data_IF_043513628920
#
_entry.id   IF_043513628920
#
_cell.length_a   1.000
_cell.length_b   1.000
_cell.length_c   1.000
_cell.angle_alpha   90.00
_cell.angle_beta   90.00
_cell.angle_gamma   90.00
#
_symmetry.space_group_name_H-M   'P 1'
#
loop_
_entity.id
_entity.type
_entity.pdbx_description
1 polymer ?
#
# COMPACT_ATOMS: atom_id res chain seq x y z
N UNK A 1 19.95 -7.30 -0.64
CA UNK A 1 20.66 -8.50 -1.20
C UNK A 1 20.44 -9.30 -0.62
N UNK A 2 21.49 -9.09 0.72
CA UNK A 2 21.81 -10.73 1.36
C UNK A 2 20.92 -11.20 1.73
N UNK A 3 19.71 -10.54 2.23
CA UNK A 3 18.73 -11.38 2.65
C UNK A 3 17.44 -11.75 1.90
N UNK A 4 17.65 -11.25 0.45
CA UNK A 4 17.01 -12.16 -0.81
C UNK A 4 17.78 -13.34 -1.27
N UNK A 5 19.28 -13.01 -1.52
CA UNK A 5 20.34 -14.10 -1.54
C UNK A 5 20.40 -15.25 -1.12
N UNK A 6 20.06 -15.23 0.09
CA UNK A 6 19.70 -16.26 0.97
C UNK A 6 18.77 -17.02 0.66
N UNK A 7 17.32 -16.37 0.35
CA UNK A 7 16.07 -17.71 -0.01
C UNK A 7 16.55 -18.41 -1.21
N UNK A 8 16.08 -19.62 -0.93
CA UNK A 8 16.28 -20.90 -1.98
C UNK A 8 15.25 -21.03 -2.99
N UNK A 9 14.42 -19.99 -2.64
CA UNK A 9 13.21 -19.79 -3.97
C UNK A 9 13.04 -18.12 -4.59
N UNK A 10 14.20 -17.52 -4.62
CA UNK A 10 14.81 -16.45 -5.18
C UNK A 10 14.85 -16.70 -6.59
N UNK A 11 14.03 -16.19 -7.71
CA UNK A 11 14.90 -15.94 -8.78
C UNK A 11 14.08 -14.89 -9.49
N UNK A 12 15.53 -14.48 -10.64
CA UNK A 12 14.79 -13.22 -11.39
C UNK A 12 15.77 -13.14 -12.15
N UNK A 13 15.31 -13.33 -13.55
CA UNK A 13 15.65 -13.37 -15.05
C UNK A 13 16.65 -15.22 -14.99
N UNK A 14 16.32 -15.98 -14.63
CA UNK A 14 16.90 -17.03 -14.28
C UNK A 14 18.44 -17.21 -13.42
N UNK A 15 18.38 -16.20 -12.50
CA UNK A 15 19.52 -16.01 -11.53
C UNK A 15 18.81 -16.58 -10.46
N UNK A 16 19.46 -16.97 -9.64
CA UNK A 16 19.33 -17.47 -8.30
C UNK A 16 20.28 -16.13 -6.89
N UNK A 17 20.64 -14.66 -7.48
CA UNK A 17 21.24 -13.78 -6.64
C UNK A 17 21.45 -12.92 -7.42
N UNK A 18 21.44 -11.58 -6.66
CA UNK A 18 21.03 -10.23 -6.68
C UNK A 18 22.33 -9.91 -6.53
N UNK A 19 23.39 -9.14 -7.58
CA UNK A 19 24.60 -7.73 -7.07
C UNK A 19 24.00 -6.71 -7.36
N UNK A 20 24.91 -5.58 -6.34
CA UNK A 20 24.29 -4.24 -6.60
C UNK A 20 24.45 -3.34 -7.63
N UNK A 21 25.06 -3.44 -8.90
CA UNK A 21 24.93 -3.13 -10.46
C UNK A 21 23.43 -3.91 -10.87
N UNK A 22 22.82 -4.38 -10.12
CA UNK A 22 21.31 -5.44 -11.00
C UNK A 22 20.36 -4.53 -10.03
N UNK A 23 20.60 -4.08 -9.25
CA UNK A 23 19.41 -3.47 -8.36
C UNK A 23 18.44 -2.89 -8.30
N UNK A 24 18.77 -1.52 -9.35
CA UNK A 24 17.49 -1.23 -10.18
C UNK A 24 17.01 -1.48 -11.06
N UNK A 25 17.51 -2.89 -11.54
CA UNK A 25 17.03 -3.80 -12.97
C UNK A 25 15.76 -4.90 -11.75
N UNK A 26 16.13 -5.00 -10.84
CA UNK A 26 15.47 -5.87 -10.29
C UNK A 26 13.97 -5.58 -9.88
N UNK A 27 14.53 -3.96 -9.02
CA UNK A 27 13.32 -3.20 -8.55
C UNK A 27 12.00 -3.20 -9.71
N UNK A 28 12.56 -2.64 -10.98
CA UNK A 28 12.01 -2.35 -12.36
C UNK A 28 10.77 -3.71 -12.69
N UNK A 29 11.21 -4.74 -12.52
CA UNK A 29 10.30 -5.82 -12.69
C UNK A 29 9.23 -6.38 -11.78
N UNK A 30 9.74 -5.83 -10.53
CA UNK A 30 8.44 -6.27 -9.42
C UNK A 30 7.85 -5.20 -9.35
N UNK A 31 6.53 -5.50 -9.62
CA UNK A 31 4.94 -5.20 -9.45
C UNK A 31 4.38 -4.67 -8.21
N UNK A 32 4.17 -3.50 -8.27
CA UNK A 32 3.83 -3.19 -6.54
C UNK A 32 1.89 -3.09 -6.32
N UNK A 33 1.83 -3.17 -5.76
CA UNK A 33 0.52 -4.13 -4.91
C UNK A 33 0.11 -3.71 -3.97
N UNK A 34 -0.90 -3.68 -3.38
CA UNK A 34 -1.76 -3.47 -2.01
C UNK A 34 -2.08 -5.03 -1.36
N UNK A 35 -1.95 -5.61 -0.81
CA UNK A 35 -2.37 -6.67 0.45
C UNK A 35 -3.69 -6.36 0.65
N UNK A 36 -4.60 -7.68 -0.36
CA UNK A 36 -5.51 -7.89 0.48
C UNK A 36 -5.83 -8.35 1.42
N UNK A 37 -5.55 -9.26 2.64
CA UNK A 37 -4.91 -10.44 3.32
C UNK A 37 -3.91 -9.92 4.27
N UNK A 38 -4.18 -10.14 5.34
CA UNK A 38 -2.65 -9.89 6.37
C UNK A 38 -2.44 -11.77 5.74
N UNK A 39 -0.62 -11.34 5.49
CA UNK A 39 -0.25 -12.24 4.89
C UNK A 39 1.38 -12.73 5.82
N UNK A 40 1.68 -13.91 6.29
CA UNK A 40 2.83 -14.22 6.84
C UNK A 40 3.72 -14.03 5.75
N UNK A 41 5.15 -13.84 6.06
CA UNK A 41 6.04 -13.51 5.40
C UNK A 41 7.43 -13.26 6.36
N UNK A 42 8.52 -13.53 5.75
CA UNK A 42 9.98 -13.66 6.85
C UNK A 42 10.45 -12.24 6.37
N UNK A 43 10.43 -10.96 7.56
CA UNK A 43 10.52 -9.92 7.27
C UNK A 43 12.33 -9.54 7.86
N UNK A 44 13.27 -8.54 7.75
CA UNK A 44 14.60 -8.39 7.91
C UNK A 44 14.81 -6.95 8.43
N UNK A 45 15.17 -7.02 9.40
CA UNK A 45 15.57 -6.32 10.34
C UNK A 45 17.40 -5.82 9.88
N UNK A 46 17.70 -4.96 9.98
CA UNK A 46 19.07 -4.51 9.89
C UNK A 46 20.07 -4.24 11.02
N UNK A 47 20.61 -5.58 11.91
CA UNK A 47 21.20 -5.59 12.85
C UNK A 47 22.63 -5.42 12.51
N UNK A 48 23.58 -4.68 13.37
CA UNK A 48 24.98 -4.66 12.70
C UNK A 48 25.30 -4.78 11.69
N UNK A 49 24.58 -4.29 10.36
CA UNK A 49 25.07 -3.65 9.17
C UNK A 49 24.68 -5.75 8.55
N UNK A 50 23.98 -5.91 9.22
CA UNK A 50 23.63 -7.61 8.57
C UNK A 50 21.99 -8.15 8.61
N UNK A 51 21.42 -8.34 7.84
CA UNK A 51 20.08 -8.50 7.65
C UNK A 51 19.93 -9.64 8.67
N UNK A 52 18.73 -9.48 10.04
CA UNK A 52 18.41 -10.45 10.66
C UNK A 52 16.68 -10.27 10.52
N UNK A 53 16.50 -11.74 9.87
CA UNK A 53 14.96 -12.70 9.75
C UNK A 53 14.30 -12.91 10.93
N UNK A 54 13.01 -12.33 10.32
CA UNK A 54 11.99 -12.21 11.66
C UNK A 54 10.46 -12.88 10.71
N UNK A 55 10.08 -13.94 11.19
CA UNK A 55 9.13 -14.33 11.08
C UNK A 55 7.65 -12.98 11.65
N UNK A 56 6.91 -12.27 10.26
CA UNK A 56 5.99 -11.41 10.75
C UNK A 56 4.18 -11.73 9.54
N UNK A 57 3.83 -10.99 10.27
CA UNK A 57 2.40 -11.17 9.53
C UNK A 57 2.43 -9.40 9.04
N UNK A 58 2.28 -9.41 8.02
CA UNK A 58 1.93 -7.87 7.23
C UNK A 58 0.55 -7.67 6.84
N UNK A 59 -0.37 -6.75 8.03
CA UNK A 59 -1.67 -6.33 7.32
C UNK A 59 -1.86 -6.30 6.22
N UNK A 60 -3.34 -6.39 5.70
CA UNK A 60 -3.72 -6.15 4.79
C UNK A 60 -4.44 -4.36 4.78
N UNK A 61 -3.78 -3.89 3.65
CA UNK A 61 -3.37 -2.58 3.02
C UNK A 61 -1.87 -2.36 2.71
N UNK A 62 -0.94 -3.23 3.31
CA UNK A 62 -0.01 -3.05 2.99
C UNK A 62 0.77 -2.96 1.68
N UNK A 63 1.59 -2.21 1.38
CA UNK A 63 2.13 -1.87 0.00
C UNK A 63 3.62 -2.60 0.00
N UNK A 64 3.32 -3.68 -1.18
CA UNK A 64 4.60 -4.68 -1.38
C UNK A 64 4.65 -4.50 -2.99
N UNK A 65 6.13 -4.90 -3.41
CA UNK A 65 6.64 -5.18 -4.58
C UNK A 65 6.20 -7.03 -4.84
N UNK A 66 6.19 -6.88 -5.68
CA UNK A 66 6.18 -8.74 -5.77
C UNK A 66 6.76 -9.32 -6.99
N UNK A 67 7.20 -9.73 -7.36
CA UNK A 67 8.07 -10.58 -8.32
C UNK A 67 6.87 -11.44 -9.37
N UNK A 68 7.67 -11.96 -10.42
CA UNK A 68 6.46 -12.58 -11.69
C UNK A 68 5.93 -13.80 -11.13
N UNK A 69 6.46 -13.70 -10.04
CA UNK A 69 5.57 -15.63 -9.28
C UNK A 69 4.71 -15.75 -8.53
N UNK A 70 4.45 -13.76 -7.85
CA UNK A 70 3.07 -13.71 -6.79
C UNK A 70 3.96 -13.25 -5.65
N UNK A 71 5.18 -13.45 -5.80
CA UNK A 71 6.32 -13.38 -4.26
C UNK A 71 6.40 -12.19 -3.52
N UNK A 72 5.74 -11.63 -2.66
CA UNK A 72 6.09 -10.37 -2.35
C UNK A 72 7.69 -10.35 -1.59
N UNK A 73 8.91 -9.32 -2.54
CA UNK A 73 10.00 -9.56 -2.13
C UNK A 73 10.73 -8.28 -1.31
N UNK A 74 9.94 -7.18 -1.63
CA UNK A 74 10.06 -5.81 -0.99
C UNK A 74 8.50 -5.04 -0.36
N UNK A 75 8.77 -4.22 1.09
CA UNK A 75 7.87 -3.78 1.55
C UNK A 75 7.98 -2.42 0.92
N UNK A 76 7.53 -1.87 0.14
CA UNK A 76 7.30 -0.61 -0.25
C UNK A 76 8.44 0.45 0.01
N UNK A 77 7.12 0.58 1.12
CA UNK A 77 7.79 2.27 2.36
C UNK A 77 8.97 1.85 2.81
N UNK A 78 9.22 0.82 3.04
CA UNK A 78 10.97 0.69 3.74
C UNK A 78 12.00 0.13 3.22
N UNK A 79 11.44 -0.07 1.49
CA UNK A 79 12.63 -1.19 0.74
C UNK A 79 13.13 -2.70 1.23
N UNK A 80 12.24 -2.91 2.78
CA UNK A 80 12.78 -4.12 3.28
C UNK A 80 12.85 -5.10 2.78
N UNK A 81 13.66 -6.08 2.17
CA UNK A 81 13.56 -7.16 1.36
C UNK A 81 12.30 -8.30 2.71
N UNK A 82 11.67 -8.95 2.03
CA UNK A 82 10.56 -10.12 2.27
C UNK A 82 11.27 -11.50 1.33
N UNK A 83 10.90 -12.54 2.22
CA UNK A 83 10.78 -13.74 1.68
C UNK A 83 9.74 -14.63 2.49
N UNK A 84 9.73 -15.65 2.01
CA UNK A 84 8.76 -16.65 2.01
C UNK A 84 8.57 -17.16 3.39
N UNK A 85 7.60 -17.18 4.29
CA UNK A 85 7.57 -17.38 5.51
C UNK A 85 8.00 -19.00 6.01
N UNK A 86 8.48 -19.12 7.26
CA UNK A 86 9.16 -20.63 7.08
C UNK A 86 7.29 -21.55 7.35
N UNK A 87 7.33 -22.69 7.17
CA UNK A 87 6.17 -23.83 6.87
C UNK A 87 6.34 -24.10 8.18
N UNK A 88 5.08 -24.02 9.14
CA UNK A 88 4.73 -24.51 10.06
C UNK A 88 4.07 -25.61 9.98
N UNK A 89 4.92 -26.82 10.28
CA UNK A 89 4.45 -28.25 10.41
C UNK A 89 3.59 -29.05 11.43
N UNK A 90 2.47 -28.81 11.07
CA UNK A 90 1.43 -29.64 12.30
C UNK A 90 1.10 -28.99 13.03
N UNK A 91 1.14 -27.49 13.89
CA UNK A 91 0.67 -27.01 14.51
C UNK A 91 0.48 -25.32 14.00
N UNK A 92 -1.09 -24.81 14.71
CA UNK A 92 -1.60 -23.91 14.61
C UNK A 92 -0.47 -22.91 15.02
N UNK A 93 -0.29 -21.87 14.05
CA UNK A 93 1.12 -20.36 14.19
C UNK A 93 0.67 -19.76 15.76
N UNK A 94 0.94 -19.60 16.43
CA UNK A 94 1.43 -18.43 17.34
C UNK A 94 1.84 -17.41 17.41
N UNK A 95 0.91 -16.22 17.11
CA UNK A 95 0.88 -14.57 16.57
C UNK A 95 1.43 -14.01 18.20
N UNK A 96 2.31 -13.22 17.72
CA UNK A 96 2.68 -12.45 19.00
C UNK A 96 3.22 -11.07 18.92
N UNK A 97 2.85 -9.80 19.51
CA UNK A 97 2.96 -8.45 19.41
C UNK A 97 1.49 -8.07 19.22
N UNK A 98 1.15 -6.49 19.42
CA UNK A 98 0.50 -5.81 18.72
C UNK A 98 -1.07 -6.53 17.65
N UNK A 99 -1.70 -6.78 18.18
CA UNK A 99 -3.17 -6.94 17.07
C UNK A 99 -3.65 -5.20 16.41
N UNK A 100 -3.97 -5.46 15.48
CA UNK A 100 -5.09 -4.90 14.77
C UNK A 100 -6.57 -5.00 15.08
N UNK A 101 -7.46 -4.33 14.84
CA UNK A 101 -8.92 -4.56 15.17
C UNK A 101 -9.48 -5.30 13.96
N UNK A 102 -8.84 -5.20 12.86
CA UNK A 102 -9.31 -6.82 11.69
C UNK A 102 -8.56 -7.49 11.99
N UNK A 103 -7.52 -7.70 12.43
CA UNK A 103 -6.64 -9.14 13.21
C UNK A 103 -7.27 -10.07 12.96
N UNK A 104 -7.71 -11.39 12.68
CA UNK A 104 -8.08 -12.37 12.75
C UNK A 104 -7.25 -13.74 12.01
N UNK A 105 -6.57 -14.67 13.16
CA UNK A 105 -5.54 -15.33 13.02
C UNK A 105 -6.04 -16.40 12.32
N UNK A 106 -7.44 -16.80 11.95
CA UNK A 106 -7.68 -17.77 11.07
C UNK A 106 -7.77 -17.26 9.74
N UNK A 107 -7.73 -15.73 9.20
CA UNK A 107 -7.75 -14.97 7.98
C UNK A 107 -6.22 -14.74 7.25
N UNK A 108 -4.74 -15.28 8.02
CA UNK A 108 -3.45 -15.11 7.72
C UNK A 108 -3.29 -16.08 6.98
N UNK A 109 -2.61 -15.71 5.37
CA UNK A 109 -2.52 -15.99 4.29
C UNK A 109 -0.73 -15.83 4.07
N UNK A 110 -0.27 -17.65 3.31
CA UNK A 110 0.77 -17.39 2.95
C UNK A 110 0.85 -17.47 1.53
N UNK A 111 1.77 -16.77 0.63
CA UNK A 111 1.69 -17.12 -0.91
C UNK A 111 2.72 -18.39 -0.77
N UNK A 112 2.08 -19.23 -2.02
CA UNK A 112 2.78 -20.51 -2.42
C UNK A 112 3.20 -19.58 -4.14
N UNK A 113 4.03 -19.55 -4.29
CA UNK A 113 4.90 -18.99 -5.46
C UNK A 113 3.84 -19.95 -6.72
N UNK A 114 4.23 -19.19 -7.68
CA UNK A 114 3.50 -19.57 -8.78
C UNK A 114 4.38 -20.46 -9.75
N UNK A 115 3.93 -21.84 -10.06
CA UNK A 115 4.66 -22.50 -10.39
C UNK A 115 5.58 -22.20 -12.27
N UNK A 116 4.85 -21.49 -12.89
CA UNK A 116 4.71 -20.61 -14.21
C UNK A 116 5.12 -19.06 -13.63
N UNK A 117 6.03 -18.27 -14.42
CA UNK A 117 6.02 -17.03 -14.60
C UNK A 117 4.42 -15.87 -14.65
N UNK A 118 3.78 -15.56 -14.21
CA UNK A 118 2.40 -14.73 -13.95
C UNK A 118 2.74 -13.67 -15.32
N UNK A 119 1.84 -13.72 -16.27
CA UNK A 119 1.58 -12.22 -17.04
C UNK A 119 1.47 -11.30 -16.54
N UNK A 120 0.32 -11.13 -15.72
CA UNK A 120 0.02 -9.92 -14.91
C UNK A 120 -1.12 -10.26 -13.51
N UNK A 121 -1.24 -9.79 -12.56
CA UNK A 121 -2.00 -9.90 -11.35
C UNK A 121 -3.66 -9.13 -11.47
N UNK A 122 -4.28 -10.24 -11.06
CA UNK A 122 -5.61 -10.19 -10.96
C UNK A 122 -6.16 -9.08 -9.78
N UNK A 123 -6.34 -8.33 -9.75
CA UNK A 123 -6.56 -6.74 -8.56
C UNK A 123 -7.69 -5.96 -8.18
N UNK A 124 -7.78 -5.65 -7.43
CA UNK A 124 -8.78 -5.00 -6.93
C UNK A 124 -8.58 -3.91 -6.60
N UNK A 125 -9.44 -2.48 -7.00
CA UNK A 125 -9.13 -1.04 -6.87
C UNK A 125 -9.62 -1.03 -5.20
N UNK A 126 -8.73 -0.21 -4.60
CA UNK A 126 -8.95 -0.31 -3.02
C UNK A 126 -10.50 0.55 -2.63
N UNK A 127 -11.80 -0.19 -2.37
CA UNK A 127 -12.49 0.43 -2.15
C UNK A 127 -13.96 -0.08 -3.18
N UNK A 128 -12.97 -0.40 -4.34
CA UNK A 128 -14.11 -0.64 -5.87
C UNK A 128 -14.42 -2.54 -5.76
N UNK A 129 -15.29 -2.79 -6.03
CA UNK A 129 -15.48 -4.36 -6.33
C UNK A 129 -14.37 -4.99 -7.67
N UNK A 130 -14.38 -3.80 -8.66
CA UNK A 130 -14.51 -4.51 -10.07
C UNK A 130 -13.22 -4.59 -10.02
N UNK A 131 -12.60 -5.91 -10.30
CA UNK A 131 -11.70 -6.74 -10.90
C UNK A 131 -10.68 -6.19 -11.88
N UNK A 132 -9.33 -5.39 -11.87
CA UNK A 132 -8.63 -5.36 -13.03
C UNK A 132 -7.62 -6.37 -13.07
N UNK A 133 -6.47 -6.24 -14.86
CA UNK A 133 -5.61 -6.94 -14.46
C UNK A 133 -4.29 -5.89 -14.77
N UNK A 134 -3.26 -5.99 -13.58
CA UNK A 134 -2.21 -5.37 -13.92
C UNK A 134 -0.62 -6.37 -14.56
N UNK A 135 -0.44 -6.24 -15.54
CA UNK A 135 0.81 -6.31 -16.27
C UNK A 135 1.77 -6.83 -15.40
N UNK A 136 2.84 -7.72 -15.38
CA UNK A 136 3.71 -8.25 -14.69
C UNK A 136 4.94 -7.13 -14.77
N UNK A 137 5.68 -6.29 -13.57
CA UNK A 137 6.30 -5.48 -13.89
C UNK A 137 6.32 -3.81 -14.20
N UNK A 138 4.83 -3.63 -14.14
CA UNK A 138 4.74 -2.41 -14.74
C UNK A 138 3.83 -1.92 -13.07
N UNK A 139 3.81 -0.49 -13.36
CA UNK A 139 3.14 0.71 -12.19
C UNK A 139 1.90 0.86 -12.19
N UNK A 140 1.02 0.39 -13.24
CA UNK A 140 -0.28 0.68 -12.93
C UNK A 140 -1.07 1.16 -14.46
N UNK A 141 0.35 2.00 -15.80
CA UNK A 141 0.56 2.67 -16.94
C UNK A 141 -0.47 1.85 -18.01
N UNK A 142 -0.34 0.31 -17.72
CA UNK A 142 -0.63 -0.41 -18.76
C UNK A 142 -1.76 -1.96 -18.11
N UNK A 143 -2.44 -1.15 -16.96
CA UNK A 143 -3.47 -1.67 -16.11
C UNK A 143 -4.89 -2.04 -17.23
N UNK A 144 -5.29 -2.65 -17.48
CA UNK A 144 -6.79 -3.48 -18.44
C UNK A 144 -7.65 -3.80 -17.70
N UNK A 145 -8.86 -3.23 -17.81
CA UNK A 145 -10.32 -3.42 -17.49
C UNK A 145 -10.43 -5.01 -17.65
N UNK A 146 -10.64 -5.61 -16.89
CA UNK A 146 -11.68 -7.06 -18.18
C UNK A 146 -12.63 -6.61 -18.37
N UNK A 147 -12.56 -6.67 -19.68
CA UNK A 147 -13.43 -6.49 -20.71
C UNK A 147 -13.96 -8.16 -20.76
N UNK A 148 -14.86 -8.53 -20.29
CA UNK A 148 -15.25 -10.18 -20.43
C UNK A 148 -14.89 -10.44 -22.08
N UNK A 149 -14.31 -11.48 -22.69
CA UNK A 149 -14.28 -12.10 -23.92
C UNK A 149 -16.11 -12.10 -24.43
N UNK A 150 -16.43 -11.09 -25.28
CA UNK A 150 -17.74 -11.85 -25.68
C UNK A 150 -17.13 -13.08 -26.57
N UNK A 151 -18.09 -13.89 -26.08
CA UNK A 151 -18.42 -15.11 -26.98
C UNK A 151 -19.75 -15.66 -25.89
N UNK A 152 -21.08 -16.01 -26.48
CA UNK A 152 -21.62 -17.07 -26.41
C UNK A 152 -22.32 -17.55 -25.17
N UNK A 153 -23.45 -16.94 -24.69
CA UNK A 153 -25.06 -18.21 -24.22
C UNK A 153 -24.77 -19.39 -23.64
N UNK A 154 -25.05 -19.29 -22.15
CA UNK A 154 -25.45 -20.65 -21.64
C UNK A 154 -26.22 -20.16 -20.30
N UNK A 155 -27.11 -21.33 -19.99
CA UNK A 155 -28.49 -20.59 -18.98
C UNK A 155 -28.34 -20.08 -17.53
N UNK A 156 -29.04 -19.62 -17.17
CA UNK A 156 -28.91 -18.76 -15.97
C UNK A 156 -29.73 -20.08 -14.59
N UNK A 157 -28.64 -20.28 -13.78
CA UNK A 157 -29.02 -20.31 -12.40
C UNK A 157 -30.14 -19.18 -11.83
N UNK A 158 -31.18 -19.48 -11.27
CA UNK A 158 -31.69 -18.72 -10.39
C UNK A 158 -31.71 -17.73 -9.02
N UNK A 159 -31.81 -16.22 -9.66
CA UNK A 159 -31.44 -15.30 -8.34
C UNK A 159 -31.97 -15.62 -7.06
N UNK A 160 -31.05 -15.62 -6.15
CA UNK A 160 -31.85 -15.47 -4.59
C UNK A 160 -32.47 -13.84 -4.27
N UNK A 161 -33.86 -13.62 -3.18
CA UNK A 161 -34.69 -12.55 -3.39
C UNK A 161 -33.70 -10.86 -3.34
N UNK A 162 -34.25 -9.55 -3.74
CA UNK A 162 -33.41 -8.61 -3.65
C UNK A 162 -33.63 -7.91 -1.78
N UNK A 163 -32.41 -7.40 -1.22
CA UNK A 163 -32.76 -6.67 0.19
C UNK A 163 -33.11 -5.44 -0.04
N UNK A 164 -34.04 -5.07 0.48
CA UNK A 164 -34.34 -3.53 0.54
C UNK A 164 -33.18 -2.04 0.03
N UNK A 165 -33.24 -1.17 -0.87
CA UNK A 165 -32.07 -0.62 -1.00
C UNK A 165 -31.54 0.68 0.45
N UNK A 166 -30.36 1.11 -0.17
CA UNK A 166 -30.25 2.41 0.90
C UNK A 166 -30.88 3.02 0.52
N UNK A 167 -31.27 4.02 1.38
CA UNK A 167 -31.57 5.40 1.61
C UNK A 167 -30.87 6.77 1.02
N UNK A 168 -30.71 7.44 0.23
CA UNK A 168 -29.96 8.11 0.38
C UNK A 168 -30.19 9.60 1.43
N UNK A 169 -29.14 9.64 1.63
CA UNK A 169 -29.06 10.81 2.89
C UNK A 169 -28.07 11.82 1.84
N UNK A 170 -28.47 12.93 1.83
CA UNK A 170 -27.28 14.39 1.32
C UNK A 170 -26.31 15.04 2.15
N UNK A 171 -25.07 15.29 2.11
CA UNK A 171 -24.16 15.42 2.95
C UNK A 171 -24.46 17.09 3.64
N UNK A 172 -23.73 17.42 5.07
CA UNK A 172 -23.41 19.07 5.59
C UNK A 172 -21.67 18.28 6.07
N UNK A 173 -21.19 17.32 5.56
CA UNK A 173 -19.60 17.32 5.84
C UNK A 173 -18.82 16.49 4.90
N UNK A 174 -17.79 17.18 5.02
CA UNK A 174 -16.48 15.94 3.70
C UNK A 174 -16.05 15.15 4.22
N UNK A 175 -16.28 14.02 2.97
CA UNK A 175 -15.66 12.67 3.32
C UNK A 175 -14.22 12.67 3.04
N UNK A 176 -13.87 12.61 4.77
CA UNK A 176 -12.27 12.51 5.26
C UNK A 176 -12.49 10.71 5.39
N UNK A 177 -13.47 9.80 4.81
CA UNK A 177 -13.63 8.69 4.87
C UNK A 177 -12.72 7.91 3.69
N UNK A 178 -11.52 6.64 3.88
CA UNK A 178 -10.74 6.09 3.79
C UNK A 178 -9.66 6.70 4.04
N UNK A 179 -8.70 6.10 2.48
CA UNK A 179 -7.13 5.84 3.38
C UNK A 179 -6.61 7.28 2.59
N UNK A 180 -6.04 8.44 2.89
CA UNK A 180 -5.15 9.21 2.46
C UNK A 180 -3.66 9.14 1.91
N UNK A 181 -2.88 9.67 1.05
CA UNK A 181 -1.99 9.66 0.96
C UNK A 181 -0.94 11.27 0.95
N UNK A 182 -0.21 11.38 1.95
CA UNK A 182 0.45 12.10 1.58
C UNK A 182 2.19 11.81 0.64
N UNK A 183 2.37 13.02 -0.39
CA UNK A 183 3.45 12.59 -1.40
C UNK A 183 4.36 13.64 -1.75
N UNK A 184 5.65 13.34 -1.63
CA UNK A 184 6.87 14.25 -2.05
C UNK A 184 7.04 13.84 -3.26
N UNK A 185 7.99 14.59 -3.87
CA UNK A 185 8.86 13.82 -5.04
C UNK A 185 9.49 12.39 -5.00
N UNK A 186 10.30 12.38 -4.09
CA UNK A 186 10.85 10.70 -3.38
C UNK A 186 10.06 10.02 -2.61
N UNK A 187 9.17 10.49 -1.88
CA UNK A 187 8.37 9.29 -0.66
C UNK A 187 6.97 9.76 -0.83
N UNK A 188 6.14 8.71 -0.42
CA UNK A 188 4.62 8.91 0.11
C UNK A 188 4.25 7.89 0.84
N UNK A 189 3.33 8.43 2.11
CA UNK A 189 2.83 7.46 3.38
C UNK A 189 1.92 7.73 3.37
N UNK A 190 0.88 6.55 3.59
CA UNK A 190 -0.30 6.47 3.67
C UNK A 190 -0.66 6.20 4.88
N UNK A 191 -2.25 6.91 5.36
CA UNK A 191 -2.87 7.90 6.26
C UNK A 191 -4.46 7.31 6.72
N UNK A 192 -4.76 7.49 7.78
CA UNK A 192 -6.44 8.38 8.04
C UNK A 192 -6.05 10.00 8.34
N UNK A 193 -7.34 10.30 7.46
CA UNK A 193 -7.39 12.26 7.74
C UNK A 193 -8.67 11.98 8.83
N UNK A 194 -8.87 12.62 9.45
CA UNK A 194 -9.63 13.35 10.46
C UNK A 194 -9.51 14.54 10.25
N UNK A 195 -11.24 15.04 10.50
CA UNK A 195 -11.23 16.88 10.40
C UNK A 195 -10.73 16.83 12.18
N UNK A 196 -9.89 18.10 12.44
CA UNK A 196 -9.39 18.72 13.87
C UNK A 196 -9.56 20.03 13.59
N UNK A 197 -10.33 20.51 14.19
CA UNK A 197 -10.74 22.10 14.26
C UNK A 197 -11.14 22.51 12.81
N UNK A 198 -10.57 24.08 12.69
CA UNK A 198 -11.01 24.40 11.33
C UNK A 198 -9.86 23.61 10.30
N UNK A 199 -9.36 22.64 10.50
CA UNK A 199 -8.50 21.84 9.66
C UNK A 199 -8.72 20.13 9.14
N UNK A 200 -7.55 20.08 8.98
CA UNK A 200 -7.57 18.19 8.90
C UNK A 200 -6.05 17.79 9.57
N UNK A 201 -6.46 16.70 10.49
CA UNK A 201 -5.08 16.25 11.00
C UNK A 201 -4.78 14.67 10.33
N UNK A 202 -3.33 14.25 9.55
CA UNK A 202 -3.62 13.24 8.82
C UNK A 202 -2.09 12.68 9.73
N UNK A 203 -2.57 10.99 10.06
CA UNK A 203 -2.10 10.20 10.77
C UNK A 203 -1.25 8.89 9.81
N UNK A 204 -0.29 8.94 10.10
CA UNK A 204 0.70 7.90 9.06
C UNK A 204 0.27 6.62 10.20
N UNK A 205 -0.26 5.05 9.43
CA UNK A 205 -0.59 4.06 9.75
C UNK A 205 1.20 3.29 10.17
N UNK A 206 2.01 4.10 9.75
CA UNK A 206 3.68 3.46 10.19
C UNK A 206 4.18 4.23 11.15
N UNK A 207 5.41 3.22 11.46
CA UNK A 207 6.27 2.73 12.60
C UNK A 207 7.06 4.53 12.38
N UNK A 208 6.90 5.28 10.97
CA UNK A 208 7.79 6.61 11.04
C UNK A 208 6.60 7.69 12.08
N UNK A 209 5.68 7.61 12.23
CA UNK A 209 4.46 8.30 12.79
C UNK A 209 4.39 9.76 12.39
N UNK A 210 4.25 10.24 11.23
CA UNK A 210 3.85 11.91 10.44
C UNK A 210 2.65 11.54 11.70
N UNK A 211 2.62 12.59 12.31
CA UNK A 211 1.24 14.04 12.30
C UNK A 211 1.44 14.80 12.22
N UNK A 212 0.49 15.01 11.02
CA UNK A 212 0.58 15.85 9.83
C UNK A 212 -0.78 16.88 10.28
N UNK A 213 -0.85 18.51 10.25
CA UNK A 213 -2.40 19.26 10.25
C UNK A 213 -2.10 20.61 9.16
N UNK A 214 -3.31 19.88 8.49
CA UNK A 214 -3.73 20.67 7.08
C UNK A 214 -4.39 22.04 7.37
N UNK A 215 -4.27 23.17 7.69
CA UNK A 215 -5.20 23.87 7.83
C UNK A 215 -6.31 24.64 7.00
N UNK A 216 -7.35 25.17 6.79
CA UNK A 216 -7.98 25.88 6.22
C UNK A 216 -9.07 24.42 5.40
N UNK A 217 -9.90 24.95 4.75
CA UNK A 217 -11.31 24.32 4.04
C UNK A 217 -11.05 24.23 2.49
N UNK A 218 -11.35 23.37 1.79
CA UNK A 218 -11.53 23.32 0.35
C UNK A 218 -12.08 24.72 -0.47
N UNK A 219 -11.63 24.71 -1.42
CA UNK A 219 -10.94 26.61 -2.09
C UNK A 219 -10.17 27.39 -1.50
N UNK A 220 -9.49 27.34 -0.29
CA UNK A 220 -8.95 28.09 0.72
C UNK A 220 -7.03 27.71 -0.35
N UNK A 221 -6.60 28.62 0.49
CA UNK A 221 -5.20 28.35 0.36
C UNK A 221 -4.84 27.59 1.98
N UNK A 222 -3.67 26.67 1.73
CA UNK A 222 -3.07 26.30 3.00
C UNK A 222 -2.12 26.17 3.33
N UNK A 223 -1.36 25.46 4.39
CA UNK A 223 -0.56 25.47 5.34
C UNK A 223 -0.74 23.53 5.61
N UNK A 224 0.15 22.60 5.12
CA UNK A 224 0.46 21.59 5.64
C UNK A 224 1.90 21.32 6.53
N UNK A 225 1.65 21.33 7.88
CA UNK A 225 2.59 21.05 8.73
C UNK A 225 2.83 19.34 9.13
N UNK A 226 4.04 18.68 8.61
CA UNK A 226 4.21 17.28 9.75
C UNK A 226 5.47 17.29 10.61
N UNK A 227 5.09 16.65 11.61
CA UNK A 227 6.16 16.32 12.41
C UNK A 227 6.25 14.78 12.83
N UNK A 228 7.69 14.29 12.65
CA UNK A 228 7.37 12.85 12.76
C UNK A 228 8.19 12.36 14.62
N UNK A 229 7.32 10.86 14.71
CA UNK A 229 7.17 10.64 15.54
C UNK A 229 8.47 9.85 16.44
N UNK A 230 9.27 9.65 15.22
CA UNK A 230 10.50 8.28 15.20
C UNK A 230 11.75 8.99 15.19
N UNK A 231 12.14 9.50 16.65
CA UNK A 231 13.81 9.43 17.50
C UNK A 231 14.10 10.68 16.42
N UNK A 232 13.85 11.24 15.67
CA UNK A 232 14.42 12.92 15.15
C UNK A 232 13.05 13.31 14.31
N UNK A 233 12.83 14.19 15.71
CA UNK A 233 11.74 15.41 15.29
C UNK A 233 12.12 15.99 14.19
N UNK A 234 12.03 15.62 13.03
CA UNK A 234 11.93 16.62 11.86
C UNK A 234 10.20 17.05 11.34
N UNK A 235 10.24 18.85 11.75
CA UNK A 235 9.27 19.55 10.94
C UNK A 235 9.08 19.55 9.42
N UNK A 236 8.44 18.90 8.75
CA UNK A 236 7.99 19.16 7.08
C UNK A 236 7.08 20.20 7.27
N UNK A 237 7.21 21.43 6.61
CA UNK A 237 6.28 21.93 6.12
C UNK A 237 6.39 22.80 4.70
N UNK A 238 4.60 23.08 4.16
CA UNK A 238 4.43 23.29 2.47
C UNK A 238 2.96 24.11 2.83
N UNK A 239 3.05 24.87 1.46
CA UNK A 239 2.09 25.94 1.39
C UNK A 239 1.72 25.91 -0.11
N UNK A 240 0.51 25.44 -0.03
CA UNK A 240 -0.41 25.60 -0.96
C UNK A 240 -2.01 25.69 -1.14
N UNK A 241 -2.89 24.87 -2.43
CA UNK A 241 -4.26 25.47 -2.29
C UNK A 241 -4.79 23.49 -2.44
N UNK A 242 -5.72 23.98 -1.34
CA UNK A 242 -7.04 22.86 -1.18
C UNK A 242 -8.03 23.20 -2.56
N UNK A 243 -8.00 22.15 -3.18
CA UNK A 243 -8.95 21.91 -4.48
C UNK A 243 -10.37 20.43 -4.27
N UNK A 244 -11.43 20.78 -4.20
CA UNK A 244 -12.16 19.85 -4.23
C UNK A 244 -11.73 18.56 -5.62
N UNK A 245 -11.91 17.50 -5.09
CA UNK A 245 -11.89 16.61 -6.00
C UNK A 245 -13.69 15.81 -5.67
N UNK A 246 -14.28 15.88 -7.02
CA UNK A 246 -15.54 15.25 -6.75
C UNK A 246 -16.75 15.74 -6.42
N UNK A 247 -17.49 14.56 -5.43
CA UNK A 247 -18.82 15.31 -4.91
C UNK A 247 -18.37 15.99 -3.02
N UNK A 248 -17.25 15.55 -2.66
CA UNK A 248 -17.31 15.19 -0.96
C UNK A 248 -16.01 15.62 -0.61
N UNK A 249 -15.08 15.09 -1.65
CA UNK A 249 -13.28 14.78 -1.00
C UNK A 249 -12.59 16.56 -1.72
N UNK A 250 -11.63 15.93 -1.17
CA UNK A 250 -10.90 17.26 -1.68
C UNK A 250 -9.14 16.66 -1.96
N UNK A 251 -7.97 17.37 -2.63
CA UNK A 251 -6.81 17.57 -2.76
C UNK A 251 -6.07 18.37 -2.10
N UNK A 252 -5.14 18.68 -1.55
CA UNK A 252 -4.27 19.88 -1.60
C UNK A 252 -2.90 19.50 -2.26
N UNK A 253 -2.46 20.43 -3.03
CA UNK A 253 -1.65 21.04 -3.78
C UNK A 253 -0.51 21.98 -3.22
N UNK A 254 0.61 21.72 -2.63
CA UNK A 254 1.72 22.91 -2.15
C UNK A 254 2.80 22.43 -2.12
N UNK A 255 3.67 23.43 -1.77
CA UNK A 255 5.04 23.53 -1.98
C UNK A 255 6.05 23.00 -0.83
N UNK A 256 6.82 22.71 -0.36
CA UNK A 256 7.68 22.35 0.27
C UNK A 256 8.25 23.61 0.97
N UNK A 257 8.23 24.32 2.22
CA UNK A 257 9.10 25.50 2.48
C UNK A 257 10.38 25.24 3.48
N UNK A 258 9.97 23.81 4.42
CA UNK A 258 11.16 24.08 4.94
C UNK A 258 12.42 23.06 4.38
N UNK A 259 12.06 21.46 5.17
CA UNK A 259 12.69 20.34 4.47
C UNK A 259 12.83 19.86 2.80
N UNK A 260 13.68 20.07 2.12
CA UNK A 260 13.81 20.31 0.33
C UNK A 260 12.85 21.42 0.12
N UNK A 261 13.31 23.01 0.61
CA UNK A 261 12.73 23.73 -0.07
C UNK A 261 11.82 23.64 -2.04
N UNK A 262 10.68 23.80 -2.40
CA UNK A 262 10.53 24.07 -3.77
C UNK A 262 10.39 22.46 -4.21
N UNK A 263 10.83 21.36 -3.17
CA UNK A 263 9.71 19.94 -3.84
C UNK A 263 7.90 19.71 -3.30
N UNK A 264 7.41 19.04 -4.15
CA UNK A 264 6.35 18.76 -4.07
C UNK A 264 5.80 18.13 -2.33
N UNK A 265 4.50 18.90 -1.96
CA UNK A 265 3.90 18.23 -1.07
C UNK A 265 2.42 18.43 -1.48
N UNK A 266 1.69 17.17 -1.76
CA UNK A 266 0.91 16.36 -1.83
C UNK A 266 -0.02 15.70 -0.72
N UNK A 267 -1.13 16.35 -0.29
CA UNK A 267 -2.61 15.82 0.20
C UNK A 267 -3.67 14.81 -0.56
N UNK A 268 -3.83 13.64 -0.82
CA UNK A 268 -5.46 13.81 -1.37
C UNK A 268 -5.58 12.56 -1.44
N UNK A 269 -6.75 12.03 -1.56
CA UNK A 269 -7.53 10.87 -0.97
C UNK A 269 -6.53 9.29 -2.40
N UNK A 270 -6.48 8.66 -1.61
CA UNK A 270 -5.57 7.60 -2.67
C UNK A 270 -7.02 6.69 -3.52
#
# INVERSE_FOLDING_TARGET
MQALNSDDQFQWRGKKSLSTDQLTDYLRELTPVVLRFDLRVTYYLLQQGRPVSRQAVLQAGTAVLVDVRGVPRIRSISGTPLTLPHLVQNATPHFLGDTWTAFDPAKVFAVRPADIELAFFALFPIGSGVRFERPCGTTGNADRDQTPPTNSSGPSTPQSPPAPGPTSVAPSGFDTSGTWVIESDDSAAIGTLVPDGDGFRFKTTDYIGWDCYLDGRPNQDASLTCVSGGGIAATWRGQGHISPVGVSKFRFDGTAVSIRPGSTMILRPQ
#
